data_IF_296939082198
#
_entry.id   IF_296939082198
#
_cell.length_a   1.000
_cell.length_b   1.000
_cell.length_c   1.000
_cell.angle_alpha   90.00
_cell.angle_beta   90.00
_cell.angle_gamma   90.00
#
_symmetry.space_group_name_H-M   'P 1'
#
loop_
_entity.id
_entity.type
_entity.pdbx_description
1 polymer ?
#
# COMPACT_ATOMS: atom_id res chain seq x y z
N UNK A 1 24.94 21.99 -7.04
CA UNK A 1 25.04 22.63 -5.59
C UNK A 1 25.22 21.75 -4.60
N UNK A 2 26.73 21.44 -4.33
CA UNK A 2 27.53 20.32 -3.77
C UNK A 2 27.47 21.10 -2.55
N UNK A 3 26.03 20.33 -1.62
CA UNK A 3 26.24 20.21 0.08
C UNK A 3 26.75 18.56 0.08
N UNK A 4 27.84 18.41 0.87
CA UNK A 4 27.65 17.48 1.23
C UNK A 4 27.07 17.50 2.51
N UNK A 5 25.79 16.69 2.19
CA UNK A 5 24.73 16.57 3.31
C UNK A 5 25.43 15.58 4.56
N UNK A 6 25.76 16.09 5.84
CA UNK A 6 26.18 15.69 6.84
C UNK A 6 25.04 14.43 7.37
N UNK A 7 25.27 13.87 7.96
CA UNK A 7 24.51 12.36 8.20
C UNK A 7 22.96 13.13 8.98
N UNK A 8 23.31 14.36 9.55
CA UNK A 8 22.58 14.85 10.46
C UNK A 8 21.06 15.59 9.38
N UNK A 9 21.61 15.74 8.05
CA UNK A 9 20.61 16.64 6.88
C UNK A 9 19.96 15.27 6.27
N UNK A 10 20.88 14.22 6.13
CA UNK A 10 19.83 13.16 5.53
C UNK A 10 18.55 12.50 6.61
N UNK A 11 19.26 12.65 7.94
CA UNK A 11 18.05 12.12 8.65
C UNK A 11 17.29 13.30 9.02
N UNK A 12 17.82 14.38 8.64
CA UNK A 12 16.23 15.70 8.42
C UNK A 12 15.04 15.09 7.27
N UNK A 13 16.37 14.63 6.26
CA UNK A 13 15.06 14.16 4.68
C UNK A 13 14.66 13.03 5.04
N UNK A 14 14.87 12.00 5.76
CA UNK A 14 14.20 10.94 6.00
C UNK A 14 13.10 10.96 7.20
N UNK A 15 13.19 11.80 8.10
CA UNK A 15 12.67 12.27 9.12
C UNK A 15 11.29 12.92 8.19
N UNK A 16 11.41 13.45 7.66
CA UNK A 16 10.56 14.53 7.07
C UNK A 16 9.92 14.08 6.09
N UNK A 17 10.56 12.62 5.02
CA UNK A 17 9.62 12.10 4.31
C UNK A 17 9.00 11.04 4.83
N UNK A 18 9.36 10.06 6.04
CA UNK A 18 8.75 9.43 6.63
C UNK A 18 7.30 9.84 7.60
N UNK A 19 7.69 10.94 8.05
CA UNK A 19 6.40 11.60 8.74
C UNK A 19 5.80 12.28 8.18
N UNK A 20 5.42 13.14 6.96
CA UNK A 20 5.19 14.29 6.70
C UNK A 20 4.68 14.35 5.40
N UNK A 21 5.63 13.16 4.59
CA UNK A 21 4.93 13.08 3.06
C UNK A 21 4.67 11.83 3.04
N UNK A 22 4.61 10.62 4.35
CA UNK A 22 4.24 10.13 4.32
C UNK A 22 2.64 9.48 3.92
N UNK A 23 2.07 9.14 2.69
CA UNK A 23 1.02 8.75 2.27
C UNK A 23 0.20 7.74 2.98
N UNK A 24 0.70 7.49 3.79
CA UNK A 24 0.10 6.08 4.56
C UNK A 24 -0.77 6.62 5.89
N UNK A 25 -0.03 8.13 6.68
CA UNK A 25 -0.69 8.80 7.33
C UNK A 25 -1.41 9.39 6.91
N UNK A 26 -1.45 10.05 5.97
CA UNK A 26 -2.13 11.15 5.31
C UNK A 26 -3.47 10.75 4.47
N UNK A 27 -3.42 9.77 3.57
CA UNK A 27 -5.08 8.99 3.26
C UNK A 27 -5.54 8.11 4.03
N UNK A 28 -5.52 7.56 5.57
CA UNK A 28 -6.13 6.74 6.19
C UNK A 28 -6.25 5.31 5.64
N UNK A 29 -5.69 4.85 4.35
CA UNK A 29 -5.75 4.09 3.93
C UNK A 29 -5.97 2.78 5.02
N UNK A 30 -7.08 1.63 5.00
CA UNK A 30 -6.90 0.95 5.87
C UNK A 30 -6.80 1.04 7.35
N UNK A 31 -8.18 2.24 7.77
CA UNK A 31 -8.73 2.42 9.05
C UNK A 31 -9.45 1.70 9.59
N UNK A 32 -10.43 0.84 8.23
CA UNK A 32 -11.05 -0.39 9.15
C UNK A 32 -10.34 -1.50 9.88
N UNK A 33 -9.17 -2.02 9.49
CA UNK A 33 -8.62 -2.85 10.39
C UNK A 33 -7.75 -2.19 10.95
N UNK A 34 -7.47 -1.64 11.14
CA UNK A 34 -7.06 -0.15 12.07
C UNK A 34 -8.01 -0.21 13.83
N UNK A 35 -8.70 0.24 13.45
CA UNK A 35 -9.99 0.31 14.20
C UNK A 35 -10.45 -0.40 14.97
N UNK A 36 -10.67 -2.14 14.42
CA UNK A 36 -10.68 -3.34 14.80
C UNK A 36 -9.85 -3.88 15.54
N UNK A 37 -8.69 -3.49 15.55
CA UNK A 37 -7.45 -4.48 16.38
C UNK A 37 -6.52 -3.50 16.46
N UNK A 38 -6.97 -2.49 17.07
CA UNK A 38 -6.33 -1.42 18.09
C UNK A 38 -5.87 -1.94 19.76
N UNK A 39 -6.73 -2.69 20.33
CA UNK A 39 -6.99 -3.82 21.68
C UNK A 39 -6.00 -4.50 21.83
N UNK A 40 -5.79 -5.21 20.66
CA UNK A 40 -5.32 -6.48 20.79
C UNK A 40 -3.59 -7.11 20.28
N UNK A 41 -2.59 -7.06 20.22
CA UNK A 41 -1.57 -7.15 19.19
C UNK A 41 -1.97 -8.86 18.80
N UNK A 42 -1.78 -9.53 19.55
CA UNK A 42 -2.59 -11.36 18.54
C UNK A 42 -3.33 -10.61 17.93
N UNK A 43 -4.20 -10.46 17.88
CA UNK A 43 -5.16 -10.30 16.66
C UNK A 43 -4.88 -9.39 15.49
N UNK A 44 -3.86 -8.16 15.75
CA UNK A 44 -3.07 -7.09 14.54
C UNK A 44 -2.27 -8.35 13.84
N UNK A 45 -1.65 -9.13 14.16
CA UNK A 45 -0.92 -10.25 13.58
C UNK A 45 -1.65 -11.15 13.00
N UNK A 46 -2.64 -11.86 13.30
CA UNK A 46 -3.81 -12.31 12.77
C UNK A 46 -4.44 -11.51 11.36
N UNK A 47 -4.73 -10.77 11.49
CA UNK A 47 -5.26 -9.73 10.59
C UNK A 47 -4.35 -9.46 9.43
N UNK A 48 -3.22 -8.88 9.58
CA UNK A 48 -2.17 -8.27 8.77
C UNK A 48 -1.87 -9.76 7.98
N UNK A 49 -1.54 -10.92 8.65
CA UNK A 49 -0.90 -11.46 7.13
C UNK A 49 -2.26 -12.10 6.74
N UNK A 50 -3.80 -12.35 7.08
CA UNK A 50 -4.92 -12.25 6.31
C UNK A 50 -4.82 -11.18 5.10
N UNK A 51 -4.79 -10.10 5.18
CA UNK A 51 -4.39 -8.87 4.05
C UNK A 51 -3.53 -9.27 3.31
N UNK A 52 -2.61 -9.49 3.43
CA UNK A 52 -1.06 -9.79 3.20
C UNK A 52 -1.69 -11.14 1.59
N UNK A 53 -2.10 -12.38 2.32
CA UNK A 53 -2.28 -13.19 1.59
C UNK A 53 -3.56 -12.63 0.29
N UNK A 54 -4.70 -12.01 1.30
CA UNK A 54 -5.54 -11.66 -0.03
C UNK A 54 -5.10 -11.00 -0.88
N UNK A 55 -4.11 -9.71 -0.71
CA UNK A 55 -3.82 -8.36 -1.64
C UNK A 55 -2.96 -9.42 -2.42
N UNK A 56 -2.33 -10.48 -2.44
CA UNK A 56 -1.06 -11.07 -2.91
C UNK A 56 -1.76 -12.12 -3.79
N UNK A 57 -3.12 -12.41 -4.03
CA UNK A 57 -4.06 -13.54 -4.54
C UNK A 57 -5.03 -12.55 -5.46
N UNK A 58 -5.54 -11.73 -4.57
CA UNK A 58 -6.14 -10.42 -5.85
C UNK A 58 -5.33 -9.97 -6.60
N UNK A 59 -4.02 -9.08 -6.35
CA UNK A 59 -3.04 -8.69 -7.12
C UNK A 59 -2.44 -9.49 -8.26
N UNK A 60 -2.47 -10.63 -8.05
CA UNK A 60 -2.08 -11.73 -8.86
C UNK A 60 -2.88 -12.37 -10.17
N UNK A 61 -4.47 -12.05 -9.71
CA UNK A 61 -5.69 -12.86 -10.53
C UNK A 61 -5.89 -11.44 -11.32
N UNK A 62 -6.02 -10.29 -10.90
CA UNK A 62 -6.00 -8.89 -11.23
C UNK A 62 -5.02 -8.81 -12.73
N UNK A 63 -4.08 -8.95 -12.33
CA UNK A 63 -2.73 -8.98 -13.33
C UNK A 63 -3.22 -9.28 -14.47
N UNK A 64 -3.77 -11.41 -14.20
CA UNK A 64 -3.91 -12.19 -14.96
C UNK A 64 -5.10 -11.68 -15.91
N UNK A 65 -6.62 -11.43 -15.65
CA UNK A 65 -7.86 -10.60 -16.20
C UNK A 65 -7.37 -9.35 -16.61
N UNK A 66 -6.24 -8.54 -16.56
CA UNK A 66 -5.89 -6.91 -17.25
C UNK A 66 -5.32 -7.53 -18.83
N UNK A 67 -4.30 -8.62 -18.09
CA UNK A 67 -3.55 -9.22 -19.53
C UNK A 67 -4.04 -9.94 -19.87
N UNK A 68 -5.28 -11.01 -20.24
CA UNK A 68 -5.87 -11.88 -20.92
C UNK A 68 -7.28 -11.91 -21.26
N UNK A 69 -7.96 -10.76 -20.66
CA UNK A 69 -8.97 -10.36 -21.04
C UNK A 69 -9.08 -8.53 -21.54
N UNK A 70 -8.78 -8.08 -20.48
CA UNK A 70 -9.19 -6.33 -21.11
C UNK A 70 -8.01 -5.79 -22.28
N UNK A 71 -7.26 -6.02 -22.35
CA UNK A 71 -6.17 -5.52 -23.45
C UNK A 71 -7.03 -6.69 -25.05
N UNK A 72 -7.22 -7.77 -25.21
CA UNK A 72 -8.01 -8.25 -26.59
C UNK A 72 -9.14 -7.67 -26.53
N UNK A 73 -10.40 -7.37 -25.57
CA UNK A 73 -11.38 -6.72 -25.72
C UNK A 73 -11.51 -5.49 -25.67
N UNK A 74 -10.27 -4.81 -25.64
CA UNK A 74 -10.55 -3.24 -25.82
C UNK A 74 -11.11 -2.39 -24.59
N UNK A 75 -11.55 -3.39 -23.52
CA UNK A 75 -12.55 -2.61 -22.42
C UNK A 75 -11.80 -2.27 -20.81
N UNK A 76 -11.11 -1.03 -21.29
CA UNK A 76 -10.28 -0.98 -20.33
C UNK A 76 -11.03 0.15 -18.63
N UNK A 77 -11.94 0.96 -19.31
CA UNK A 77 -12.50 1.13 -18.05
C UNK A 77 -13.32 0.25 -17.06
N UNK A 78 -13.12 -1.24 -17.65
CA UNK A 78 -13.85 -2.22 -16.66
C UNK A 78 -12.39 -2.68 -15.25
N UNK A 79 -11.31 -2.20 -15.41
CA UNK A 79 -10.37 -2.60 -14.89
C UNK A 79 -10.27 -2.02 -13.35
N UNK A 80 -11.06 -1.11 -12.95
CA UNK A 80 -11.57 -0.94 -11.62
C UNK A 80 -12.43 -2.18 -10.94
N UNK A 81 -13.29 -2.89 -11.92
CA UNK A 81 -14.00 -3.87 -11.65
C UNK A 81 -12.89 -5.45 -11.27
N UNK A 82 -12.02 -4.86 -11.86
CA UNK A 82 -11.34 -6.37 -12.25
C UNK A 82 -10.37 -6.19 -10.65
N UNK A 83 -9.92 -4.94 -10.52
CA UNK A 83 -9.14 -4.56 -9.08
C UNK A 83 -9.99 -4.69 -7.97
#
# INVERSE_FOLDING_TARGET
MEEVWTLSDYLGLIVAAVLINNILLIRFLGNCPFLGVSKKMDTAVGMSFGVIFVLTCSGSLTWLTETYLLKPLGIVYMETLAF
#
